data_IF_435351865943
#
_entry.id   IF_435351865943
#
_cell.length_a   1.000
_cell.length_b   1.000
_cell.length_c   1.000
_cell.angle_alpha   90.00
_cell.angle_beta   90.00
_cell.angle_gamma   90.00
#
_symmetry.space_group_name_H-M   'P 1'
#
loop_
_entity.id
_entity.type
_entity.pdbx_description
1 polymer ?
#
# COMPACT_ATOMS: atom_id res chain seq x y z
N UNK A 1 37.82 -75.95 0.60
CA UNK A 1 36.95 -75.30 0.96
C UNK A 1 37.28 -73.80 0.71
N UNK A 2 36.89 -72.93 -0.22
CA UNK A 2 37.03 -71.77 -0.60
C UNK A 2 36.77 -70.48 0.61
N UNK A 3 37.92 -69.73 1.02
CA UNK A 3 37.78 -68.66 1.41
C UNK A 3 36.96 -67.57 0.73
N UNK A 4 35.78 -67.43 0.93
CA UNK A 4 34.89 -65.96 0.32
C UNK A 4 35.46 -64.99 1.29
N UNK A 5 37.05 -63.98 0.92
CA UNK A 5 36.83 -62.91 1.80
C UNK A 5 36.13 -61.78 0.87
N UNK A 6 35.29 -61.17 1.52
CA UNK A 6 34.81 -60.05 0.64
C UNK A 6 33.91 -59.34 1.59
N UNK A 7 34.69 -58.11 2.21
CA UNK A 7 33.56 -57.33 3.35
C UNK A 7 33.81 -56.01 2.76
N UNK A 8 33.24 -55.75 1.59
CA UNK A 8 33.49 -54.81 1.15
C UNK A 8 31.87 -53.71 1.54
N UNK A 9 32.05 -52.52 1.62
CA UNK A 9 30.33 -51.77 2.24
C UNK A 9 30.90 -50.68 1.42
N UNK A 10 29.53 -50.55 0.38
CA UNK A 10 29.35 -49.38 -0.36
C UNK A 10 28.00 -48.47 -0.02
N UNK A 11 28.49 -47.28 0.66
CA UNK A 11 27.66 -46.09 0.65
C UNK A 11 27.47 -45.32 -0.28
N UNK A 12 26.13 -44.90 -0.79
CA UNK A 12 25.98 -44.09 -1.71
C UNK A 12 25.60 -43.02 -0.65
N UNK A 13 25.94 -40.99 -0.77
CA UNK A 13 25.28 -40.29 -0.28
C UNK A 13 24.98 -39.76 -0.93
N UNK A 14 23.92 -39.05 -0.65
CA UNK A 14 23.01 -38.17 -1.45
C UNK A 14 23.72 -36.65 -1.32
N UNK A 15 24.05 -35.99 -2.30
CA UNK A 15 24.69 -34.88 -2.38
C UNK A 15 24.01 -33.07 -3.11
N UNK A 16 23.96 -32.56 -2.76
CA UNK A 16 23.38 -31.38 -2.88
C UNK A 16 24.01 -29.85 -3.24
N UNK A 17 23.98 -28.87 -3.51
CA UNK A 17 24.65 -27.53 -3.86
C UNK A 17 24.33 -26.49 -2.94
N UNK A 18 24.77 -26.15 -2.33
CA UNK A 18 24.41 -25.01 -1.48
C UNK A 18 24.82 -23.71 -2.13
N UNK A 19 23.45 -23.01 -2.18
CA UNK A 19 23.30 -21.85 -2.58
C UNK A 19 22.71 -20.56 -1.78
N UNK A 20 23.13 -19.44 -2.06
CA UNK A 20 22.18 -18.58 -1.15
C UNK A 20 22.01 -16.93 -2.12
N UNK A 21 20.69 -16.94 -1.83
CA UNK A 21 19.40 -15.79 -2.38
C UNK A 21 18.68 -15.57 -1.59
N UNK A 22 18.73 -14.18 -1.87
CA UNK A 22 17.87 -13.07 -1.12
C UNK A 22 17.10 -12.38 -1.90
N UNK A 23 15.63 -12.13 -1.87
CA UNK A 23 14.98 -11.61 -2.00
C UNK A 23 14.75 -10.25 -0.94
N UNK A 24 14.52 -9.20 -1.50
CA UNK A 24 13.96 -7.73 -0.18
C UNK A 24 13.26 -6.91 -1.00
N UNK A 25 11.93 -6.24 0.09
CA UNK A 25 11.22 -5.07 -0.82
C UNK A 25 12.29 -3.59 -0.95
N UNK A 26 12.35 -3.29 -2.28
CA UNK A 26 13.06 -1.76 -2.55
C UNK A 26 12.14 -0.92 -1.66
N UNK A 27 13.10 -0.05 -1.08
CA UNK A 27 12.54 1.23 -1.00
C UNK A 27 11.56 2.45 -1.76
N UNK A 28 11.88 2.67 -2.84
CA UNK A 28 11.04 3.15 -4.12
C UNK A 28 10.21 2.69 -4.04
N UNK A 29 9.38 1.27 -3.38
CA UNK A 29 7.74 0.95 -3.54
C UNK A 29 7.06 1.95 -2.75
N UNK A 30 5.95 1.91 -3.05
CA UNK A 30 4.84 2.86 -2.96
C UNK A 30 4.42 2.37 -1.32
N UNK A 31 4.63 3.15 -0.48
CA UNK A 31 4.32 2.51 1.14
C UNK A 31 2.98 2.73 1.77
N UNK A 32 2.54 4.26 0.95
CA UNK A 32 1.24 4.95 1.91
C UNK A 32 0.61 5.57 0.41
N UNK A 33 -0.69 5.82 0.75
CA UNK A 33 -1.18 6.19 -0.33
C UNK A 33 -2.94 6.46 0.50
N UNK A 34 -3.09 7.80 -0.07
CA UNK A 34 -4.76 8.38 0.75
C UNK A 34 -5.14 8.74 -0.36
N UNK A 35 -7.15 7.96 -0.05
CA UNK A 35 -7.73 8.28 -0.83
C UNK A 35 -9.03 8.99 -0.83
N UNK A 36 -9.45 9.66 -1.56
CA UNK A 36 -10.98 10.20 -1.12
C UNK A 36 -12.51 9.22 -1.30
N UNK A 37 -13.02 8.99 -0.14
CA UNK A 37 -13.88 7.83 -0.53
C UNK A 37 -15.25 8.52 -1.22
N UNK A 38 -15.08 9.34 -1.56
CA UNK A 38 -16.36 10.48 -2.26
C UNK A 38 -16.25 9.94 -3.91
N UNK A 39 -14.95 9.82 -4.04
CA UNK A 39 -14.39 9.51 -5.76
C UNK A 39 -13.66 8.14 -6.18
N UNK A 40 -14.17 7.42 -6.73
CA UNK A 40 -14.07 6.45 -7.37
C UNK A 40 -12.40 6.64 -8.70
N UNK A 41 -11.66 6.62 -7.64
CA UNK A 41 -11.00 6.97 -7.87
C UNK A 41 -9.77 5.86 -8.22
N UNK A 42 -8.51 5.68 -8.15
CA UNK A 42 -7.29 4.90 -9.21
C UNK A 42 -6.54 5.47 -8.87
N UNK A 43 -5.02 4.88 -8.34
CA UNK A 43 -3.72 5.74 -8.17
C UNK A 43 -3.06 4.44 -8.59
N UNK A 44 -2.12 4.86 -9.57
CA UNK A 44 -0.79 4.18 -9.84
C UNK A 44 0.09 4.08 -8.91
N UNK A 45 0.03 2.77 -8.35
CA UNK A 45 1.49 2.19 -7.08
C UNK A 45 1.96 1.31 -7.95
N UNK A 46 3.44 1.44 -7.36
CA UNK A 46 4.72 0.56 -7.34
C UNK A 46 5.13 -0.35 -6.29
N UNK A 47 5.21 -1.88 -6.57
CA UNK A 47 6.10 -2.42 -5.31
C UNK A 47 7.36 -2.68 -6.25
N UNK A 48 8.54 -2.70 -5.60
CA UNK A 48 9.67 -3.39 -6.28
C UNK A 48 10.70 -4.61 -5.06
N UNK A 49 10.93 -5.10 -5.71
CA UNK A 49 11.57 -6.41 -4.79
C UNK A 49 13.06 -6.33 -5.88
N UNK A 50 14.07 -6.28 -4.77
CA UNK A 50 15.75 -6.66 -5.10
C UNK A 50 16.13 -8.20 -4.96
N UNK A 51 16.82 -8.67 -5.99
CA UNK A 51 17.14 -10.09 -6.16
C UNK A 51 18.18 -10.32 -6.06
N UNK A 52 19.36 -10.58 -5.36
CA UNK A 52 20.50 -11.14 -5.05
C UNK A 52 20.79 -12.41 -4.89
N UNK A 53 22.24 -12.52 -5.76
CA UNK A 53 22.43 -14.15 -5.60
C UNK A 53 24.23 -13.99 -4.56
N UNK A 54 23.92 -14.05 -3.63
CA UNK A 54 24.78 -13.90 -2.69
C UNK A 54 25.94 -15.34 -2.40
N UNK A 55 25.83 -16.34 -3.36
CA UNK A 55 26.34 -17.48 -3.39
C UNK A 55 27.36 -17.22 -4.27
N UNK A 56 28.15 -18.40 -4.63
CA UNK A 56 29.80 -18.25 -5.32
C UNK A 56 29.26 -18.99 -6.95
N UNK A 57 27.68 -19.21 -6.92
CA UNK A 57 27.50 -20.20 -7.76
C UNK A 57 26.10 -19.75 -8.75
N UNK A 58 26.14 -19.36 -10.16
CA UNK A 58 24.91 -19.60 -10.97
C UNK A 58 24.22 -20.48 -10.89
N UNK A 59 22.92 -20.10 -11.13
CA UNK A 59 21.75 -21.30 -11.53
C UNK A 59 20.59 -20.48 -11.84
N UNK A 60 19.66 -21.90 -12.43
CA UNK A 60 18.96 -21.38 -13.53
C UNK A 60 17.25 -21.30 -11.84
N UNK A 61 16.61 -19.89 -11.84
CA UNK A 61 15.92 -19.74 -10.99
C UNK A 61 14.40 -19.44 -11.70
N UNK A 62 13.51 -19.69 -11.02
CA UNK A 62 11.79 -18.97 -10.94
C UNK A 62 11.69 -18.14 -9.81
N UNK A 63 11.10 -16.43 -10.54
CA UNK A 63 10.75 -15.61 -9.31
C UNK A 63 8.86 -15.86 -9.92
N UNK A 64 8.67 -15.75 -8.23
CA UNK A 64 6.84 -15.90 -8.29
C UNK A 64 6.53 -14.55 -7.52
N UNK A 65 5.50 -13.78 -8.26
CA UNK A 65 4.90 -12.84 -7.69
C UNK A 65 3.27 -13.54 -7.77
N UNK A 66 2.83 -12.66 -6.27
CA UNK A 66 1.70 -12.99 -6.08
C UNK A 66 0.97 -12.10 -5.60
N UNK A 67 0.14 -11.30 -6.71
CA UNK A 67 -0.77 -10.05 -6.54
C UNK A 67 -2.06 -9.64 -6.53
N UNK A 68 -2.85 -9.36 -4.99
CA UNK A 68 -4.43 -9.23 -5.40
C UNK A 68 -4.93 -8.69 -6.10
N UNK A 69 -5.53 -8.85 -7.35
CA UNK A 69 -6.35 -8.41 -8.38
C UNK A 69 -7.76 -7.88 -8.19
N UNK A 70 -7.98 -8.41 -7.27
CA UNK A 70 -9.67 -8.82 -6.96
C UNK A 70 -10.06 -9.15 -5.51
N UNK A 71 -11.22 -8.40 -4.77
CA UNK A 71 -11.19 -8.57 -3.78
C UNK A 71 -12.94 -8.71 -3.80
N UNK A 72 -13.63 -9.95 -3.68
CA UNK A 72 -15.19 -10.06 -3.48
C UNK A 72 -15.91 -9.10 -5.13
N UNK A 73 -15.19 -9.45 -6.31
CA UNK A 73 -15.74 -9.34 -7.80
C UNK A 73 -15.46 -8.16 -7.93
N UNK A 74 -14.80 -7.37 -6.71
CA UNK A 74 -14.16 -5.75 -7.02
C UNK A 74 -12.82 -5.43 -7.35
N UNK A 75 -12.30 -4.67 -8.34
CA UNK A 75 -10.70 -4.33 -8.93
C UNK A 75 -10.31 -4.10 -7.60
N UNK A 76 -9.22 -4.53 -7.49
CA UNK A 76 -8.39 -4.20 -6.39
C UNK A 76 -6.96 -3.69 -6.72
N UNK A 77 -5.62 -4.29 -7.72
CA UNK A 77 -5.13 -3.83 -8.59
C UNK A 77 -5.35 -4.63 -10.04
N UNK A 78 -5.89 -3.32 -10.59
CA UNK A 78 -5.85 -3.48 -12.06
C UNK A 78 -4.48 -3.64 -12.62
N UNK A 79 -4.85 -4.50 -14.11
CA UNK A 79 -3.39 -5.05 -14.89
C UNK A 79 -2.24 -4.26 -14.71
N UNK A 80 -1.90 -5.11 -13.34
CA UNK A 80 -0.51 -5.17 -12.80
C UNK A 80 0.36 -5.64 -13.98
N UNK A 81 1.47 -4.65 -14.15
CA UNK A 81 2.94 -5.26 -15.05
C UNK A 81 4.03 -5.49 -14.48
N UNK A 82 4.67 -6.74 -14.87
CA UNK A 82 6.07 -6.87 -14.23
C UNK A 82 6.98 -6.23 -15.39
N UNK A 83 8.22 -5.48 -14.57
CA UNK A 83 8.94 -5.19 -15.27
C UNK A 83 10.02 -4.94 -14.57
N UNK A 84 11.23 -5.86 -15.13
CA UNK A 84 12.53 -6.36 -14.73
C UNK A 84 13.76 -4.96 -15.11
N UNK A 85 14.29 -4.66 -14.42
CA UNK A 85 15.58 -3.44 -14.53
C UNK A 85 16.46 -4.34 -15.57
N UNK A 86 16.55 -5.15 -16.18
CA UNK A 86 17.17 -5.79 -17.02
C UNK A 86 16.95 -6.86 -18.30
N UNK A 87 17.48 -6.92 -19.03
CA UNK A 87 16.71 -7.52 -20.15
C UNK A 87 16.93 -9.47 -19.64
N UNK A 88 16.12 -9.54 -19.23
CA UNK A 88 16.84 -11.11 -19.24
C UNK A 88 15.84 -12.23 -20.09
N UNK A 89 16.06 -12.99 -20.58
CA UNK A 89 15.75 -13.96 -21.67
C UNK A 89 14.78 -14.81 -20.92
N UNK A 90 13.55 -14.45 -20.45
CA UNK A 90 12.65 -14.60 -19.39
C UNK A 90 11.47 -14.89 -20.20
N UNK A 91 10.87 -16.28 -19.77
CA UNK A 91 9.42 -16.94 -19.94
C UNK A 91 8.56 -16.74 -18.92
N UNK A 92 7.70 -15.61 -18.97
CA UNK A 92 6.45 -15.50 -17.96
C UNK A 92 5.26 -15.73 -17.76
N UNK A 93 5.00 -16.57 -16.90
CA UNK A 93 3.49 -17.24 -16.80
C UNK A 93 2.65 -16.86 -16.03
N UNK A 94 1.47 -16.44 -16.59
CA UNK A 94 0.63 -15.51 -15.59
C UNK A 94 -0.64 -16.78 -15.24
N UNK A 95 -1.11 -16.70 -14.14
CA UNK A 95 -2.44 -18.06 -13.59
C UNK A 95 -3.16 -17.11 -12.72
N UNK A 96 -4.69 -17.22 -12.71
CA UNK A 96 -5.57 -16.65 -11.43
C UNK A 96 -5.66 -17.54 -10.45
N UNK A 97 -5.54 -17.41 -9.46
CA UNK A 97 -5.50 -18.16 -7.82
C UNK A 97 -6.41 -17.49 -7.39
N UNK A 98 -7.31 -18.51 -6.81
CA UNK A 98 -8.43 -17.80 -6.55
C UNK A 98 -8.14 -18.09 -4.57
N UNK A 99 -8.69 -17.50 -3.78
CA UNK A 99 -8.67 -17.19 -2.50
C UNK A 99 -8.67 -18.71 -1.65
N UNK A 100 -8.04 -19.50 -0.80
CA UNK A 100 -8.10 -20.35 0.01
C UNK A 100 -9.60 -20.51 1.01
N UNK A 101 -9.52 -18.91 1.01
CA UNK A 101 -10.82 -18.87 2.92
C UNK A 101 -10.96 -17.72 2.28
N UNK A 102 -12.43 -18.13 2.36
CA UNK A 102 -14.40 -17.51 2.33
C UNK A 102 -14.04 -16.38 2.92
N UNK A 103 -14.26 -16.21 4.32
CA UNK A 103 -14.56 -15.33 4.92
C UNK A 103 -13.32 -14.16 5.50
N UNK A 104 -13.16 -13.23 3.82
CA UNK A 104 -12.21 -12.18 3.80
C UNK A 104 -12.36 -11.06 5.07
N UNK A 105 -13.91 -10.58 5.26
CA UNK A 105 -14.32 -9.86 6.46
C UNK A 105 -13.86 -10.17 7.87
N UNK A 106 -13.96 -11.30 8.39
CA UNK A 106 -13.06 -11.71 9.50
C UNK A 106 -11.64 -11.60 9.45
N UNK A 107 -11.32 -12.23 8.33
CA UNK A 107 -9.89 -12.01 8.49
C UNK A 107 -9.22 -10.25 8.47
N UNK A 108 -10.34 -9.54 7.51
CA UNK A 108 -9.56 -8.32 7.29
C UNK A 108 -9.83 -7.61 8.74
N UNK A 109 -10.79 -7.65 9.28
CA UNK A 109 -11.08 -6.74 10.65
C UNK A 109 -9.85 -7.60 11.29
N UNK A 110 -9.31 -8.75 11.64
CA UNK A 110 -8.22 -8.89 12.54
C UNK A 110 -6.89 -8.43 12.04
N UNK A 111 -6.63 -8.54 11.10
CA UNK A 111 -5.13 -8.28 10.59
C UNK A 111 -5.06 -6.69 9.65
N UNK A 112 -6.10 -6.11 9.08
CA UNK A 112 -6.13 -4.98 8.28
C UNK A 112 -5.15 -5.27 6.87
N UNK A 113 -4.63 -6.64 6.73
CA UNK A 113 -3.85 -7.13 5.33
C UNK A 113 -5.02 -7.96 4.38
N UNK A 114 -4.75 -7.27 3.06
CA UNK A 114 -5.56 -7.91 1.85
C UNK A 114 -3.94 -8.24 1.42
N UNK A 115 -4.56 -9.80 1.47
CA UNK A 115 -3.24 -11.12 0.55
C UNK A 115 -3.87 -11.87 -0.02
N UNK A 116 -3.45 -12.50 -0.44
CA UNK A 116 -3.91 -14.17 -1.67
C UNK A 116 -4.26 -15.14 -0.80
N UNK A 117 -4.78 -14.89 0.37
CA UNK A 117 -5.21 -15.75 1.35
C UNK A 117 -6.81 -15.92 1.40
N UNK A 118 -7.35 -14.15 0.95
CA UNK A 118 -8.26 -13.95 1.33
C UNK A 118 -8.54 -13.15 0.02
N UNK A 119 -7.68 -12.88 -0.92
CA UNK A 119 -8.66 -11.97 -2.56
C UNK A 119 -8.10 -12.99 -3.48
N UNK A 120 -8.88 -12.59 -4.87
CA UNK A 120 -8.18 -13.78 -6.01
C UNK A 120 -6.81 -12.59 -6.18
N UNK A 121 -5.77 -13.52 -6.62
CA UNK A 121 -4.60 -13.31 -7.34
C UNK A 121 -4.11 -13.47 -8.59
N UNK A 122 -3.25 -12.65 -8.71
CA UNK A 122 -2.30 -12.82 -10.30
C UNK A 122 -0.95 -13.60 -9.69
N UNK A 123 -0.85 -14.90 -10.24
CA UNK A 123 0.45 -15.74 -10.05
C UNK A 123 1.50 -15.42 -10.83
N UNK A 124 2.21 -14.50 -11.24
CA UNK A 124 3.22 -14.48 -12.41
C UNK A 124 4.31 -15.26 -11.80
N UNK A 125 4.75 -16.13 -12.86
CA UNK A 125 6.21 -16.84 -12.70
C UNK A 125 6.72 -16.77 -13.73
N UNK A 126 8.61 -16.21 -13.44
CA UNK A 126 9.22 -15.89 -14.69
C UNK A 126 10.13 -16.51 -14.42
N UNK A 127 10.37 -17.50 -15.15
CA UNK A 127 11.87 -18.37 -15.51
C UNK A 127 13.00 -17.52 -15.95
N UNK A 128 14.40 -17.76 -15.60
CA UNK A 128 15.91 -17.50 -15.37
C UNK A 128 16.50 -18.03 -15.65
N UNK A 129 17.25 -17.82 -16.05
CA UNK A 129 17.67 -19.40 -17.06
C UNK A 129 19.21 -19.22 -16.89
N UNK A 130 19.60 -18.33 -15.89
CA UNK A 130 21.12 -18.19 -15.20
C UNK A 130 20.83 -16.91 -14.30
N UNK A 131 21.16 -17.08 -12.97
CA UNK A 131 21.20 -15.96 -11.87
C UNK A 131 22.83 -16.53 -11.61
N UNK A 132 23.36 -15.67 -11.71
CA UNK A 132 25.38 -15.64 -11.87
C UNK A 132 25.13 -15.17 -10.03
N UNK A 133 26.51 -15.65 -9.88
CA UNK A 133 27.32 -15.28 -8.76
C UNK A 133 27.84 -13.86 -8.69
N UNK A 134 26.69 -13.38 -7.59
CA UNK A 134 27.10 -11.95 -7.12
C UNK A 134 26.30 -10.96 -8.01
N UNK A 135 25.38 -11.82 -8.89
CA UNK A 135 24.35 -11.04 -9.53
C UNK A 135 23.33 -10.56 -8.68
N UNK A 136 22.70 -8.90 -8.69
CA UNK A 136 21.58 -8.75 -8.95
C UNK A 136 20.52 -7.80 -9.36
N UNK A 137 19.45 -8.25 -9.59
CA UNK A 137 18.20 -6.95 -10.17
C UNK A 137 17.18 -6.68 -9.40
N UNK A 138 16.53 -6.00 -9.84
CA UNK A 138 15.12 -5.72 -9.79
C UNK A 138 14.16 -5.70 -10.43
N UNK A 139 12.77 -6.04 -10.07
CA UNK A 139 11.92 -6.26 -10.59
C UNK A 139 10.53 -5.26 -9.71
N UNK A 140 10.05 -4.32 -11.03
CA UNK A 140 8.96 -3.22 -10.45
C UNK A 140 7.44 -4.20 -10.77
N UNK A 141 6.72 -4.15 -9.90
CA UNK A 141 5.39 -4.59 -10.29
C UNK A 141 4.76 -3.25 -10.31
N UNK A 142 3.58 -2.91 -11.14
CA UNK A 142 3.14 -1.52 -11.33
C UNK A 142 1.85 -1.84 -12.20
N UNK A 143 0.90 -0.96 -11.17
CA UNK A 143 -0.64 -0.58 -12.00
C UNK A 143 -1.06 -0.09 -11.07
N UNK A 144 -2.52 -0.14 -11.69
CA UNK A 144 -3.26 0.98 -10.98
C UNK A 144 -4.28 0.31 -9.65
N UNK A 145 -4.01 1.05 -8.28
CA UNK A 145 -5.19 0.53 -7.04
C UNK A 145 -6.33 1.20 -7.16
N UNK A 146 -7.14 0.21 -7.58
CA UNK A 146 -8.94 0.84 -7.15
C UNK A 146 -9.55 1.35 -5.73
N UNK A 147 -9.93 2.19 -5.38
CA UNK A 147 -10.77 1.81 -3.71
C UNK A 147 -11.56 1.82 -3.73
N UNK A 148 -12.78 0.91 -4.77
CA UNK A 148 -14.10 0.85 -4.88
C UNK A 148 -14.37 -0.85 -3.85
N UNK A 149 -13.29 -1.57 -3.39
CA UNK A 149 -13.06 -2.67 -2.80
C UNK A 149 -12.81 -2.35 -1.30
N UNK A 150 -12.16 -1.23 -0.98
CA UNK A 150 -12.49 -0.84 0.67
C UNK A 150 -13.22 -0.96 1.06
N UNK A 151 -12.85 -1.58 2.26
CA UNK A 151 -14.04 -1.60 3.65
C UNK A 151 -13.70 -1.05 5.22
N UNK A 152 -14.39 -0.50 5.30
CA UNK A 152 -13.92 0.67 6.66
C UNK A 152 -13.97 0.12 7.39
N UNK A 153 -12.56 -0.63 7.95
CA UNK A 153 -12.11 -1.53 9.56
C UNK A 153 -11.89 -0.14 10.48
N UNK A 154 -11.76 -0.68 12.05
CA UNK A 154 -11.71 -0.42 13.33
C UNK A 154 -10.76 0.66 13.26
N UNK A 155 -9.06 0.20 11.90
CA UNK A 155 -8.17 0.27 12.23
C UNK A 155 -8.02 2.00 11.53
N UNK A 156 -9.26 2.16 10.52
CA UNK A 156 -9.22 3.21 9.27
C UNK A 156 -8.29 3.20 8.57
N UNK A 157 -7.33 1.86 8.38
CA UNK A 157 -6.73 1.52 6.79
C UNK A 157 -6.73 -0.03 6.71
N UNK A 158 -6.06 -0.03 5.26
CA UNK A 158 -5.85 -1.45 4.95
C UNK A 158 -4.36 -1.56 4.68
N UNK A 159 -3.70 -2.68 4.14
CA UNK A 159 -2.29 -2.81 3.79
C UNK A 159 -2.61 -3.60 2.69
N UNK A 160 -2.60 -2.98 1.45
CA UNK A 160 -2.60 -4.43 0.30
C UNK A 160 -1.36 -4.59 -0.02
N UNK A 161 -1.24 -5.95 0.10
CA UNK A 161 -0.04 -6.95 0.24
C UNK A 161 0.36 -8.12 -0.70
N UNK A 162 1.58 -7.37 -1.64
CA UNK A 162 2.08 -8.42 -3.05
C UNK A 162 3.74 -9.48 -2.20
N UNK A 163 3.50 -10.31 -2.54
CA UNK A 163 4.41 -11.06 -2.35
C UNK A 163 5.71 -11.59 -3.32
N UNK A 164 6.69 -11.60 -3.37
CA UNK A 164 7.77 -11.94 -4.24
C UNK A 164 8.49 -13.95 -3.41
N UNK A 165 8.68 -14.29 -4.28
CA UNK A 165 9.53 -15.31 -4.23
C UNK A 165 10.13 -16.34 -5.33
N UNK A 166 11.40 -16.36 -4.52
CA UNK A 166 12.26 -17.43 -5.07
C UNK A 166 12.37 -18.82 -5.25
N UNK A 167 12.01 -19.80 -6.54
CA UNK A 167 11.72 -21.18 -6.58
C UNK A 167 13.17 -21.24 -7.08
N UNK A 168 13.69 -23.09 -7.06
CA UNK A 168 15.00 -23.36 -7.54
C UNK A 168 14.60 -24.93 -7.33
N UNK A 169 15.61 -25.42 -8.43
CA UNK A 169 15.69 -27.15 -8.21
C UNK A 169 15.62 -28.00 -6.90
N UNK A 170 15.09 -28.04 -5.85
CA UNK A 170 15.20 -28.47 -4.76
C UNK A 170 15.87 -29.95 -4.59
N UNK A 171 15.63 -30.49 -5.68
CA UNK A 171 16.54 -31.53 -6.06
C UNK A 171 18.37 -31.58 -6.01
N UNK A 172 18.59 -30.76 -6.65
CA UNK A 172 19.88 -30.51 -6.98
C UNK A 172 20.57 -29.61 -5.85
N UNK A 173 19.57 -28.28 -5.36
CA UNK A 173 20.27 -27.61 -4.65
C UNK A 173 19.40 -27.31 -3.18
N UNK A 174 20.22 -26.51 -2.24
CA UNK A 174 19.85 -26.50 -1.65
C UNK A 174 20.44 -25.26 -0.36
N UNK A 175 19.41 -24.73 0.43
CA UNK A 175 19.80 -23.77 0.94
C UNK A 175 20.28 -23.76 2.66
N UNK A 176 21.12 -22.80 2.41
CA UNK A 176 21.67 -23.38 4.46
C UNK A 176 20.49 -23.30 5.63
N UNK A 177 20.47 -24.11 6.49
CA UNK A 177 19.65 -23.95 7.70
C UNK A 177 19.38 -22.37 8.24
N UNK A 178 18.05 -21.66 8.47
CA UNK A 178 18.08 -20.08 8.43
C UNK A 178 17.35 -19.24 7.23
N UNK A 179 18.17 -19.82 6.03
CA UNK A 179 17.58 -18.75 4.79
C UNK A 179 16.27 -19.02 4.32
N UNK A 180 15.84 -19.82 4.59
CA UNK A 180 14.40 -20.20 3.85
C UNK A 180 13.53 -18.61 3.61
N UNK A 181 13.64 -17.96 4.73
CA UNK A 181 13.00 -17.27 5.29
C UNK A 181 13.49 -15.75 3.67
N UNK A 182 14.55 -16.46 3.39
CA UNK A 182 15.51 -14.81 2.70
C UNK A 182 14.61 -15.13 1.45
N UNK A 183 14.46 -16.41 0.60
CA UNK A 183 13.84 -16.09 -0.58
C UNK A 183 12.44 -15.63 -0.79
N UNK A 184 12.09 -15.28 0.34
CA UNK A 184 11.01 -14.60 -0.01
C UNK A 184 10.31 -13.25 0.76
N UNK A 185 9.76 -12.08 -0.10
CA UNK A 185 9.92 -11.08 0.83
C UNK A 185 8.49 -10.00 0.27
N UNK A 186 7.92 -9.39 1.07
CA UNK A 186 6.98 -9.08 1.11
C UNK A 186 6.49 -7.54 0.74
N UNK A 187 5.85 -7.03 0.37
CA UNK A 187 5.30 -5.33 0.01
C UNK A 187 4.42 -4.84 0.19
N UNK A 188 3.78 -4.08 1.09
CA UNK A 188 2.76 -3.71 1.61
C UNK A 188 2.74 -1.86 1.27
N UNK A 189 1.64 -1.50 0.28
CA UNK A 189 0.97 -0.48 0.78
C UNK A 189 -0.02 -0.43 1.58
N UNK A 190 0.13 0.91 2.79
CA UNK A 190 -1.03 1.33 3.76
C UNK A 190 -1.69 1.84 2.42
N UNK A 191 -2.93 2.20 3.01
CA UNK A 191 -4.13 2.49 2.06
C UNK A 191 -4.81 3.40 3.05
N UNK A 192 -5.55 4.28 2.96
CA UNK A 192 -6.05 5.26 4.27
C UNK A 192 -7.05 6.40 3.55
N UNK A 193 -8.64 6.09 4.26
CA UNK A 193 -9.69 7.25 3.16
C UNK A 193 -9.04 8.59 3.72
N UNK A 194 -9.25 9.59 3.08
CA UNK A 194 -9.05 10.74 3.69
C UNK A 194 -10.58 11.06 3.56
N UNK A 195 -11.03 11.86 4.81
CA UNK A 195 -12.07 12.82 4.88
C UNK A 195 -12.12 14.08 4.48
N UNK A 196 -12.30 14.46 3.51
CA UNK A 196 -12.18 16.22 3.25
C UNK A 196 -13.73 16.29 3.76
N UNK A 197 -13.50 17.76 4.92
CA UNK A 197 -14.56 18.16 5.44
C UNK A 197 -14.60 19.41 4.66
N UNK A 198 -15.50 19.74 4.65
CA UNK A 198 -16.77 20.82 3.70
C UNK A 198 -16.89 22.24 4.85
N UNK A 199 -16.08 22.93 4.97
CA UNK A 199 -15.93 24.25 5.96
C UNK A 199 -17.09 24.97 5.56
N UNK A 200 -17.85 25.09 4.54
CA UNK A 200 -19.04 25.94 4.04
C UNK A 200 -19.99 26.10 5.29
N UNK A 201 -20.39 24.92 5.60
CA UNK A 201 -21.59 24.80 6.90
C UNK A 201 -21.21 25.14 7.83
N UNK A 202 -19.85 24.92 8.28
CA UNK A 202 -19.86 25.75 9.68
C UNK A 202 -19.33 27.11 9.88
N UNK A 203 -19.12 27.58 8.58
CA UNK A 203 -18.71 29.04 7.86
C UNK A 203 -20.16 29.85 8.31
N UNK A 204 -21.23 29.58 7.53
CA UNK A 204 -22.46 29.67 7.28
C UNK A 204 -22.74 29.33 8.95
N UNK A 205 -23.02 28.54 9.45
CA UNK A 205 -23.56 28.24 10.75
C UNK A 205 -23.04 29.38 11.85
N UNK A 206 -21.94 29.66 12.14
CA UNK A 206 -20.83 30.35 12.59
C UNK A 206 -21.75 32.08 12.44
N UNK A 207 -21.93 32.40 11.16
CA UNK A 207 -21.55 33.59 10.98
C UNK A 207 -23.61 33.75 11.04
N UNK A 208 -24.56 32.72 10.16
CA UNK A 208 -25.77 32.86 11.11
C UNK A 208 -25.61 33.09 12.99
N UNK A 209 -25.06 32.30 13.11
CA UNK A 209 -25.28 32.33 14.93
C UNK A 209 -25.00 33.72 15.39
N UNK A 210 -23.55 34.05 14.93
CA UNK A 210 -23.28 35.07 15.48
C UNK A 210 -23.68 36.67 15.32
N UNK A 211 -24.50 36.44 13.83
CA UNK A 211 -25.79 37.65 13.97
C UNK A 211 -26.60 37.71 14.70
N UNK A 212 -26.92 36.20 14.90
CA UNK A 212 -28.15 36.42 15.34
C UNK A 212 -28.02 36.49 17.43
N UNK A 213 -26.83 36.23 17.92
CA UNK A 213 -26.16 36.82 19.14
C UNK A 213 -26.17 38.18 19.10
N UNK A 214 -25.62 38.63 17.93
CA UNK A 214 -25.43 39.95 18.18
C UNK A 214 -26.66 41.29 18.12
N UNK A 215 -27.58 40.23 17.45
CA UNK A 215 -29.27 41.12 17.56
C UNK A 215 -29.81 40.93 19.11
N UNK A 216 -29.63 39.91 19.60
CA UNK A 216 -29.78 39.77 21.15
C UNK A 216 -29.17 40.15 22.01
N UNK A 217 -28.23 40.75 21.78
CA UNK A 217 -27.16 41.63 22.33
C UNK A 217 -27.95 42.62 22.35
N UNK A 218 -28.01 43.59 21.13
CA UNK A 218 -28.31 45.13 20.75
C UNK A 218 -29.68 45.32 21.39
N UNK A 219 -30.63 44.52 20.98
CA UNK A 219 -31.80 44.04 21.71
C UNK A 219 -31.77 44.66 23.28
N UNK A 220 -31.00 43.86 24.00
CA UNK A 220 -31.30 44.04 25.19
C UNK A 220 -30.30 45.01 25.61
N UNK A 221 -29.00 45.29 25.12
CA UNK A 221 -28.44 46.92 25.65
C UNK A 221 -29.84 48.07 24.75
N UNK A 222 -30.27 48.36 24.10
CA UNK A 222 -31.38 49.12 23.80
C UNK A 222 -32.37 48.62 25.21
N UNK A 223 -32.86 47.90 25.26
CA UNK A 223 -33.33 47.85 26.87
C UNK A 223 -33.09 48.09 28.06
N UNK A 224 -31.94 48.42 27.93
CA UNK A 224 -30.85 48.97 29.59
C UNK A 224 -30.63 50.08 28.62
N UNK A 225 -31.21 50.89 27.81
CA UNK A 225 -30.65 52.41 27.54
C UNK A 225 -29.34 53.06 26.70
N UNK A 226 -28.37 51.67 27.20
CA UNK A 226 -27.01 52.29 26.48
C UNK A 226 -27.10 53.08 25.22
N UNK A 227 -28.07 52.26 24.66
CA UNK A 227 -27.73 53.34 22.71
C UNK A 227 -28.77 54.90 22.98
N UNK A 228 -29.06 55.41 24.10
CA UNK A 228 -30.24 56.48 24.26
C UNK A 228 -29.36 57.81 24.37
N UNK A 229 -27.78 57.24 24.75
CA UNK A 229 -27.31 58.84 25.81
C UNK A 229 -26.26 59.73 24.75
N UNK A 230 -25.91 59.38 23.79
CA UNK A 230 -24.59 60.02 22.89
C UNK A 230 -24.88 59.67 21.82
N UNK A 231 -25.63 59.20 21.00
CA UNK A 231 -26.21 59.54 19.48
C UNK A 231 -26.28 60.58 18.94
N UNK A 232 -27.65 61.10 19.43
CA UNK A 232 -28.04 62.22 19.08
C UNK A 232 -27.40 63.43 18.92
N UNK A 233 -26.53 63.67 20.10
CA UNK A 233 -25.54 64.65 20.37
C UNK A 233 -24.55 64.68 19.20
N UNK A 234 -23.94 63.60 18.90
CA UNK A 234 -22.68 63.89 17.96
C UNK A 234 -23.13 63.72 16.74
N UNK A 235 -24.29 63.66 15.69
CA UNK A 235 -24.79 63.63 14.78
C UNK A 235 -25.54 65.36 14.42
N UNK A 236 -25.96 65.53 15.77
CA UNK A 236 -25.96 67.15 15.57
C UNK A 236 -24.63 68.20 15.12
N UNK A 237 -23.39 67.53 15.39
CA UNK A 237 -22.32 68.38 15.56
C UNK A 237 -21.62 68.40 14.08
N UNK A 238 -21.76 67.76 13.64
CA UNK A 238 -21.47 67.70 11.92
C UNK A 238 -22.35 68.28 10.40
N UNK A 239 -22.93 69.57 11.08
CA UNK A 239 -23.72 71.00 10.35
C UNK A 239 -22.06 71.42 9.85
N UNK A 240 -22.15 72.03 8.54
CA UNK A 240 -21.30 73.16 7.28
C UNK A 240 -21.26 73.80 8.24
N UNK A 241 -19.62 74.24 8.58
CA UNK A 241 -19.00 75.47 8.24
C UNK A 241 -19.40 76.54 7.61
N UNK A 242 -20.01 77.49 8.68
CA UNK A 242 -20.71 78.71 7.77
C UNK A 242 -18.94 79.76 7.67
N UNK A 243 -18.43 80.16 6.70
CA UNK A 243 -17.06 81.00 6.25
C UNK A 243 -17.30 82.51 6.74
N UNK A 244 -16.86 82.79 7.67
CA UNK A 244 -16.98 84.63 8.73
C UNK A 244 -16.88 85.47 7.23
N UNK A 245 -17.08 86.64 6.85
CA UNK A 245 -17.42 87.72 6.47
C UNK A 245 -15.96 88.54 6.80
N UNK A 246 -15.00 88.96 5.98
CA UNK A 246 -15.48 90.46 5.07
C UNK A 246 -14.34 90.30 3.46
#
# INVERSE_FOLDING_TARGET
MPRTNKTEFQLELPVKYTVYMVVTSHEVSTKYLNFTASEKTSHVIKHQYQFNNLGQRSLPISVVFLIPIQLNKVAVWENPQVIFSQNFSSTCHTEERVPPHSDFLAMLKKTSVLNCSIAVCQRVQCDILSFGSQEEFNVTLKGNLSFDWYIKTSHNYLQVLSTAEILFNDSMFALLPGQGAFVRAQTETKVEPYEVHDPVPLIVGSSVGGLVLLALITMGLYKLGFFKRQYKDMMNEAGPETSPPQ
#
